data_IF_824841490824
#
_entry.id   IF_824841490824
#
_cell.length_a   1.000
_cell.length_b   1.000
_cell.length_c   1.000
_cell.angle_alpha   90.00
_cell.angle_beta   90.00
_cell.angle_gamma   90.00
#
_symmetry.space_group_name_H-M   'P 1'
#
loop_
_entity.id
_entity.type
_entity.pdbx_description
1 polymer ?
#
# COMPACT_ATOMS: atom_id res chain seq x y z
N UNK A 1 -3.47 0.79 8.07
CA UNK A 1 -2.01 0.07 9.66
C UNK A 1 -0.56 0.95 9.62
N UNK A 2 -0.69 1.41 10.81
CA UNK A 2 0.35 1.95 11.17
C UNK A 2 1.44 1.67 10.94
N UNK A 3 2.17 2.75 10.82
CA UNK A 3 3.80 2.58 10.36
C UNK A 3 4.57 1.85 11.46
N UNK A 4 4.31 2.00 12.84
CA UNK A 4 5.10 1.21 13.76
C UNK A 4 5.03 -0.48 13.42
N UNK A 5 3.59 -0.81 12.96
CA UNK A 5 3.28 -2.02 12.59
C UNK A 5 3.90 -2.60 11.32
N UNK A 6 4.15 -1.53 10.48
CA UNK A 6 4.95 -2.34 8.78
C UNK A 6 6.03 -2.41 9.72
N UNK A 7 6.24 -1.95 10.34
CA UNK A 7 7.80 -2.10 10.73
C UNK A 7 8.32 -3.52 11.52
N UNK A 8 7.12 -3.89 12.05
CA UNK A 8 7.02 -5.17 12.60
C UNK A 8 7.31 -6.69 11.91
N UNK A 9 6.86 -6.27 10.51
CA UNK A 9 6.52 -7.08 9.42
C UNK A 9 8.02 -7.38 8.79
N UNK A 10 7.82 -8.63 8.13
CA UNK A 10 8.96 -8.57 7.36
C UNK A 10 8.62 -8.27 6.30
N UNK A 11 10.06 -7.75 5.45
CA UNK A 11 10.11 -7.61 3.67
C UNK A 11 9.32 -7.95 3.09
N UNK A 12 9.07 -9.94 3.34
CA UNK A 12 8.03 -10.25 2.36
C UNK A 12 6.55 -10.03 2.31
N UNK A 13 6.10 -9.73 3.73
CA UNK A 13 5.41 -9.32 4.08
C UNK A 13 4.70 -8.23 3.77
N UNK A 14 5.62 -7.10 3.64
CA UNK A 14 5.29 -5.67 3.23
C UNK A 14 5.47 -6.06 1.43
N UNK A 15 6.27 -6.54 1.29
CA UNK A 15 5.94 -6.92 -0.30
C UNK A 15 4.43 -7.36 -0.81
N UNK A 16 4.14 -8.15 -0.23
CA UNK A 16 3.01 -8.76 -0.13
C UNK A 16 1.62 -8.19 -0.06
N UNK A 17 1.80 -7.20 0.62
CA UNK A 17 1.09 -5.86 1.13
C UNK A 17 0.65 -4.70 0.30
N UNK A 18 2.08 -4.67 -0.42
CA UNK A 18 1.95 -3.59 -1.50
C UNK A 18 1.63 -4.38 -2.67
N UNK A 19 1.43 -4.79 -3.19
CA UNK A 19 1.39 -6.25 -4.35
C UNK A 19 -0.86 -6.30 -4.24
N UNK A 20 -0.96 -6.16 -2.75
CA UNK A 20 -2.39 -6.70 -2.59
C UNK A 20 -2.67 -4.96 -2.82
N UNK A 21 -2.67 -4.13 -2.50
CA UNK A 21 -3.10 -2.72 -2.10
C UNK A 21 -2.80 -2.28 -4.17
N UNK A 22 -1.99 -2.56 -4.46
CA UNK A 22 -1.89 -2.26 -5.75
C UNK A 22 -3.21 -2.91 -6.76
N UNK A 23 -3.52 -4.07 -6.43
CA UNK A 23 -4.59 -4.91 -6.69
C UNK A 23 -5.83 -3.84 -7.12
N UNK A 24 -5.95 -3.16 -5.41
CA UNK A 24 -6.73 -2.64 -4.87
C UNK A 24 -7.19 -1.41 -5.65
N UNK A 25 -6.21 -0.49 -5.70
CA UNK A 25 -6.04 0.71 -6.33
C UNK A 25 -6.55 0.37 -7.75
N UNK A 26 -6.46 -0.46 -8.53
CA UNK A 26 -6.43 -0.74 -9.91
C UNK A 26 -7.92 -1.16 -10.00
N UNK A 27 -8.62 -1.89 -9.07
CA UNK A 27 -10.33 -2.24 -8.73
C UNK A 27 -10.53 -0.72 -8.33
N UNK A 28 -10.05 0.37 -7.69
CA UNK A 28 -11.05 1.45 -7.36
C UNK A 28 -11.09 2.66 -8.80
N UNK A 29 -10.17 2.13 -9.76
CA UNK A 29 -9.79 2.91 -10.63
C UNK A 29 -10.48 2.22 -11.57
N UNK A 30 -10.76 1.21 -11.80
CA UNK A 30 -12.26 0.80 -12.44
C UNK A 30 -13.41 0.96 -12.25
N UNK A 31 -14.00 1.12 -11.11
CA UNK A 31 -14.60 1.24 -10.68
C UNK A 31 -15.22 3.07 -11.08
N UNK A 32 -14.13 3.63 -10.76
CA UNK A 32 -14.15 5.21 -10.83
C UNK A 32 -14.41 5.58 -12.54
N UNK A 33 -14.31 4.46 -13.19
CA UNK A 33 -14.37 4.54 -14.62
C UNK A 33 -15.46 4.48 -15.03
N UNK A 34 -16.49 3.19 -14.02
CA UNK A 34 -17.77 2.99 -14.21
C UNK A 34 -18.59 3.88 -13.45
N UNK A 35 -18.11 4.81 -12.80
CA UNK A 35 -19.04 6.13 -12.53
C UNK A 35 -19.31 5.10 -10.64
N UNK A 36 -18.98 4.63 -10.37
CA UNK A 36 -19.58 3.49 -9.23
C UNK A 36 -19.33 3.76 -7.85
N UNK A 37 -18.01 4.44 -8.15
CA UNK A 37 -16.79 4.86 -7.18
C UNK A 37 -17.56 6.24 -6.26
N UNK A 38 -17.99 6.33 -5.17
CA UNK A 38 -18.33 7.80 -4.79
C UNK A 38 -17.19 8.45 -3.71
N UNK A 39 -16.45 7.37 -3.20
CA UNK A 39 -15.66 7.65 -1.77
C UNK A 39 -13.78 7.50 -2.31
N UNK A 40 -13.43 8.77 -2.86
CA UNK A 40 -12.07 8.66 -3.11
C UNK A 40 -11.05 9.06 -1.92
N UNK A 41 -11.44 9.26 -0.75
CA UNK A 41 -10.71 9.03 0.49
C UNK A 41 -9.67 7.64 0.76
N UNK A 42 -10.58 6.88 0.14
CA UNK A 42 -10.22 5.73 0.49
C UNK A 42 -8.99 5.43 0.00
N UNK A 43 -9.04 5.77 -1.69
CA UNK A 43 -8.16 6.11 -2.65
C UNK A 43 -6.69 6.07 -2.22
N UNK A 44 -7.00 7.88 -1.09
CA UNK A 44 -5.99 8.45 -1.08
C UNK A 44 -4.91 7.89 0.00
N UNK A 45 -5.57 7.25 0.73
CA UNK A 45 -5.52 6.33 2.36
C UNK A 45 -4.98 5.01 1.88
N UNK A 46 -5.39 4.12 0.55
CA UNK A 46 -4.46 3.23 0.14
C UNK A 46 -3.18 3.74 -0.47
N UNK A 47 -3.30 4.41 -1.43
CA UNK A 47 -2.03 5.44 -1.82
C UNK A 47 -1.15 5.73 -0.77
N UNK A 48 -1.44 5.92 0.47
CA UNK A 48 -0.42 6.64 1.58
C UNK A 48 0.05 4.98 2.18
N UNK A 49 -0.40 4.61 2.03
CA UNK A 49 -0.41 3.15 2.73
C UNK A 49 1.01 2.40 1.84
N UNK A 50 0.60 2.53 0.50
CA UNK A 50 1.59 1.85 -0.05
C UNK A 50 3.10 2.34 0.06
N UNK A 51 2.70 4.08 -0.18
CA UNK A 51 4.06 4.83 0.25
C UNK A 51 4.83 4.28 1.24
N UNK A 52 3.94 4.43 2.59
CA UNK A 52 5.16 4.10 3.67
C UNK A 52 5.64 2.48 3.66
N UNK A 53 4.46 1.56 3.19
CA UNK A 53 4.80 0.26 3.03
C UNK A 53 6.77 0.21 2.07
N UNK A 54 6.29 0.64 1.16
CA UNK A 54 7.72 0.85 0.54
C UNK A 54 8.97 1.77 0.70
N UNK A 55 8.53 3.02 1.68
CA UNK A 55 9.63 3.42 2.55
C UNK A 55 10.13 2.37 3.31
N UNK A 56 9.44 1.40 4.21
CA UNK A 56 9.74 0.84 5.17
C UNK A 56 10.36 -0.14 4.64
N UNK A 57 10.44 -0.84 3.18
CA UNK A 57 11.35 -1.97 3.09
C UNK A 57 12.07 -1.58 2.52
N UNK A 58 12.19 -0.30 1.90
CA UNK A 58 13.73 0.15 1.61
C UNK A 58 14.88 0.52 2.97
N UNK A 59 13.66 0.71 3.76
CA UNK A 59 14.81 1.13 4.69
C UNK A 59 15.51 -0.44 5.67
N UNK A 60 14.90 -1.27 5.25
CA UNK A 60 15.13 -2.81 6.07
C UNK A 60 15.75 -3.18 5.29
N UNK A 61 16.52 -3.18 4.14
CA UNK A 61 16.59 -3.16 2.57
C UNK A 61 17.96 -2.82 2.99
N UNK A 62 18.06 -1.58 2.90
CA UNK A 62 19.07 -0.91 3.62
C UNK A 62 20.26 -1.55 4.70
N UNK A 63 19.15 -1.38 5.78
CA UNK A 63 19.73 -2.10 6.94
C UNK A 63 20.41 -3.65 6.67
N UNK A 64 20.18 -4.10 6.08
CA UNK A 64 20.71 -5.50 5.75
C UNK A 64 21.57 -5.19 4.88
N UNK A 65 21.99 -4.46 4.19
CA UNK A 65 23.30 -4.23 3.46
C UNK A 65 24.31 -4.44 3.92
#
# INVERSE_FOLDING_TARGET
MKLSEMREKTVDELKQFVEESKKQLLNFRIQKSMHKLENTAEISKTKRLVSQAKTVIKEKEVSNA
#
